data_IF_175196040096
#
_entry.id   IF_175196040096
#
_cell.length_a   1.000
_cell.length_b   1.000
_cell.length_c   1.000
_cell.angle_alpha   90.00
_cell.angle_beta   90.00
_cell.angle_gamma   90.00
#
_symmetry.space_group_name_H-M   'P 1'
#
loop_
_entity.id
_entity.type
_entity.pdbx_description
1 polymer ?
#
# COMPACT_ATOMS: atom_id res chain seq x y z
N UNK A 1 -22.63 -0.35 7.64
CA UNK A 1 -22.05 -0.90 7.10
C UNK A 1 -20.60 -1.00 6.70
N UNK A 2 -19.98 -2.27 6.96
CA UNK A 2 -18.62 -2.27 7.06
C UNK A 2 -17.98 -2.31 5.74
N UNK A 3 -17.09 -1.75 5.17
CA UNK A 3 -16.41 -1.96 3.96
C UNK A 3 -15.95 -3.15 3.75
N UNK A 4 -15.94 -3.46 2.19
CA UNK A 4 -15.34 -4.55 2.10
C UNK A 4 -13.52 -4.39 1.65
N UNK A 5 -12.47 -5.15 2.12
CA UNK A 5 -11.26 -4.61 2.18
C UNK A 5 -10.87 -5.74 0.73
N UNK A 6 -10.09 -4.71 0.10
CA UNK A 6 -9.44 -5.47 -1.01
C UNK A 6 -8.00 -5.31 -1.74
N UNK A 7 -7.25 -5.94 -2.18
CA UNK A 7 -5.44 -5.75 -2.54
C UNK A 7 -5.90 -5.32 -3.81
N UNK A 8 -4.71 -4.79 -4.21
CA UNK A 8 -4.85 -4.04 -5.36
C UNK A 8 -4.83 -5.48 -6.53
N UNK A 9 -5.82 -5.48 -7.15
CA UNK A 9 -5.86 -6.46 -8.30
C UNK A 9 -5.62 -6.03 -9.77
N UNK A 10 -5.04 -5.10 -9.97
CA UNK A 10 -4.50 -4.60 -11.47
C UNK A 10 -2.91 -4.28 -10.92
N UNK A 11 -2.71 -5.86 -11.09
CA UNK A 11 -0.92 -5.88 -10.52
C UNK A 11 -0.24 -5.45 -11.54
N UNK A 12 -0.31 -4.99 -13.10
CA UNK A 12 0.45 -4.34 -13.66
C UNK A 12 0.52 -3.06 -13.47
N UNK A 13 -0.52 -2.63 -12.94
CA UNK A 13 -0.47 -0.77 -12.70
C UNK A 13 0.40 -0.81 -11.35
N UNK A 14 0.09 -1.36 -10.66
CA UNK A 14 1.07 -1.63 -9.27
C UNK A 14 2.29 -1.96 -9.20
N UNK A 15 2.84 -2.93 -10.15
CA UNK A 15 4.18 -2.98 -10.71
C UNK A 15 4.58 -1.93 -11.05
N UNK A 16 4.20 -1.35 -12.31
CA UNK A 16 4.84 -0.49 -12.57
C UNK A 16 5.05 0.94 -12.09
N UNK A 17 4.26 1.06 -10.65
CA UNK A 17 4.53 2.15 -9.36
C UNK A 17 5.84 1.34 -8.59
N UNK A 18 5.93 0.66 -8.78
CA UNK A 18 6.94 0.02 -7.58
C UNK A 18 7.98 -0.95 -7.76
N UNK A 19 8.29 -1.23 -9.27
CA UNK A 19 9.03 -1.92 -10.13
C UNK A 19 10.61 -1.44 -9.55
N UNK A 20 10.57 -0.24 -9.33
CA UNK A 20 12.03 0.75 -9.27
C UNK A 20 12.22 1.22 -7.53
N UNK A 21 11.13 0.41 -6.59
CA UNK A 21 11.73 0.51 -5.36
C UNK A 21 12.82 -0.49 -4.97
N UNK A 22 13.28 0.28 -3.58
CA UNK A 22 15.04 0.00 -3.16
C UNK A 22 14.30 -1.70 -2.57
N UNK A 23 12.91 -1.79 -2.19
CA UNK A 23 12.42 -3.28 -1.45
C UNK A 23 12.00 -3.93 -2.57
N UNK A 24 12.32 -4.22 -4.07
CA UNK A 24 11.81 -4.89 -4.86
C UNK A 24 13.10 -5.50 -5.90
N UNK A 25 13.36 -6.40 -5.53
CA UNK A 25 15.12 -7.20 -5.63
C UNK A 25 14.60 -7.08 -7.81
N UNK A 26 16.12 -6.63 -8.25
CA UNK A 26 16.05 -7.03 -9.56
C UNK A 26 15.51 -7.92 -10.23
N UNK A 27 15.71 -9.37 -9.04
CA UNK A 27 14.95 -10.68 -9.71
C UNK A 27 14.00 -11.01 -9.92
N UNK A 28 12.82 -9.75 -9.25
CA UNK A 28 11.29 -9.53 -8.98
C UNK A 28 11.01 -9.62 -10.39
N UNK A 29 9.49 -9.96 -10.66
CA UNK A 29 9.12 -9.40 -11.90
C UNK A 29 7.75 -9.47 -11.02
N UNK A 30 6.62 -9.22 -11.79
CA UNK A 30 5.29 -9.02 -11.90
C UNK A 30 4.43 -10.12 -11.17
N UNK A 31 4.83 -11.52 -11.62
CA UNK A 31 4.17 -12.53 -10.86
C UNK A 31 4.67 -12.82 -10.44
N UNK A 32 6.27 -12.78 -9.54
CA UNK A 32 6.87 -13.23 -7.95
C UNK A 32 6.66 -12.29 -7.22
N UNK A 33 6.66 -11.11 -7.74
CA UNK A 33 5.64 -9.82 -6.67
C UNK A 33 4.69 -10.45 -6.17
N UNK A 34 3.37 -11.29 -7.03
CA UNK A 34 2.34 -11.44 -6.63
C UNK A 34 2.42 -12.44 -5.45
N UNK A 35 3.27 -13.64 -5.87
CA UNK A 35 3.67 -14.61 -4.42
C UNK A 35 4.01 -13.79 -2.91
N UNK A 36 4.79 -12.69 -3.44
CA UNK A 36 5.37 -12.18 -2.11
C UNK A 36 3.83 -11.30 -1.20
N UNK A 37 3.04 -10.32 -2.22
CA UNK A 37 1.64 -9.99 -1.57
C UNK A 37 1.05 -11.14 -0.91
N UNK A 38 0.77 -12.48 -1.38
CA UNK A 38 -0.09 -13.69 -1.03
C UNK A 38 0.48 -14.12 0.75
N UNK A 39 1.52 -13.33 0.73
CA UNK A 39 2.27 -13.86 2.05
C UNK A 39 2.00 -12.57 3.24
N UNK A 40 1.51 -11.51 2.81
CA UNK A 40 1.10 -10.37 3.76
C UNK A 40 0.11 -10.97 4.67
N UNK A 41 -0.42 -10.01 5.29
CA UNK A 41 -1.64 -9.86 6.32
C UNK A 41 -2.23 -8.42 6.79
N UNK A 42 -3.53 -8.90 6.12
CA UNK A 42 -4.33 -7.42 6.74
C UNK A 42 -4.09 -7.24 8.16
N UNK A 43 -3.91 -5.49 8.52
CA UNK A 43 -3.67 -4.74 9.45
C UNK A 43 -4.22 -3.70 9.98
N UNK A 44 -4.34 -3.10 11.18
CA UNK A 44 -4.96 -2.25 11.06
C UNK A 44 -3.82 -0.84 11.97
N UNK A 45 -3.47 0.26 10.90
CA UNK A 45 -2.58 1.35 11.14
C UNK A 45 -3.62 2.05 12.07
N UNK A 46 -3.20 2.46 13.11
CA UNK A 46 -3.87 3.91 13.88
C UNK A 46 -2.64 4.90 14.04
N UNK A 47 -3.10 6.10 14.57
CA UNK A 47 -2.60 7.22 14.38
C UNK A 47 -1.59 7.27 15.47
N UNK A 48 -1.34 6.66 16.19
CA UNK A 48 0.09 6.48 17.22
C UNK A 48 1.18 5.65 16.32
N UNK A 49 0.92 4.90 15.09
CA UNK A 49 1.51 4.07 14.29
C UNK A 49 1.81 4.77 13.14
N UNK A 50 0.39 5.74 12.18
CA UNK A 50 0.98 6.24 11.53
C UNK A 50 2.19 6.55 10.95
N UNK A 51 2.56 7.92 11.77
CA UNK A 51 3.53 8.87 12.00
C UNK A 51 4.97 7.88 11.59
N UNK A 52 4.74 6.97 11.92
CA UNK A 52 6.20 6.70 12.25
C UNK A 52 6.00 5.63 10.64
N UNK A 53 5.38 5.63 10.20
CA UNK A 53 5.48 5.15 8.31
C UNK A 53 6.19 6.14 7.55
N UNK A 54 7.36 5.52 6.95
CA UNK A 54 8.02 6.04 5.83
C UNK A 54 7.08 6.17 4.67
N UNK A 55 6.92 7.27 3.79
CA UNK A 55 6.17 7.11 2.29
C UNK A 55 7.11 6.95 1.00
N UNK A 56 7.46 5.86 0.69
CA UNK A 56 8.46 5.31 -0.11
C UNK A 56 7.68 5.39 -1.67
N UNK A 57 6.58 6.25 -1.73
CA UNK A 57 5.57 6.09 -2.99
C UNK A 57 5.96 7.29 -3.53
N UNK A 58 6.43 7.54 -4.52
CA UNK A 58 6.40 8.74 -5.78
C UNK A 58 5.30 8.84 -6.76
N UNK A 59 4.48 9.31 -6.48
CA UNK A 59 3.67 10.21 -7.45
C UNK A 59 3.30 11.10 -8.13
N UNK A 60 2.97 11.43 -9.50
CA UNK A 60 2.74 12.53 -10.24
C UNK A 60 1.79 13.07 -10.16
N UNK A 61 1.31 14.29 -10.14
CA UNK A 61 -0.12 15.12 -9.98
C UNK A 61 -1.20 14.68 -10.48
N UNK A 62 -0.80 13.93 -11.30
CA UNK A 62 -2.21 12.89 -12.24
C UNK A 62 -2.29 11.58 -11.60
N UNK A 63 -1.32 11.06 -11.31
CA UNK A 63 -1.21 9.42 -10.33
C UNK A 63 -2.17 10.08 -9.17
N UNK A 64 -2.07 10.86 -8.48
CA UNK A 64 -2.70 11.63 -6.76
C UNK A 64 -3.92 11.34 -7.60
N UNK A 65 -4.50 12.38 -9.00
CA UNK A 65 -5.76 12.43 -8.63
C UNK A 65 -6.51 12.08 -8.68
N UNK A 66 -5.50 10.56 -9.97
CA UNK A 66 -6.11 9.23 -10.37
C UNK A 66 -6.68 8.59 -9.08
N UNK A 67 -5.62 8.20 -8.36
CA UNK A 67 -5.75 7.60 -6.77
C UNK A 67 -7.09 8.40 -6.12
N UNK A 68 -7.04 9.86 -5.70
CA UNK A 68 -8.13 10.35 -5.24
C UNK A 68 -9.85 10.13 -6.00
N UNK A 69 -10.03 10.07 -6.73
CA UNK A 69 -11.10 9.83 -7.55
C UNK A 69 -11.09 8.15 -7.36
N UNK A 70 -10.19 7.66 -7.29
CA UNK A 70 -10.64 6.23 -7.15
C UNK A 70 -11.19 5.91 -5.79
N UNK A 71 -10.34 6.64 -4.78
CA UNK A 71 -10.95 6.65 -3.67
C UNK A 71 -12.09 6.81 -3.16
N UNK A 72 -12.70 8.07 -3.92
CA UNK A 72 -13.88 8.17 -3.69
C UNK A 72 -14.71 7.20 -4.25
N UNK A 73 -14.76 7.00 -5.57
CA UNK A 73 -15.50 5.63 -6.53
C UNK A 73 -15.35 4.49 -5.30
N UNK A 74 -14.45 4.13 -4.81
CA UNK A 74 -14.28 3.04 -3.30
C UNK A 74 -15.45 3.12 -2.49
N UNK A 75 -15.13 4.18 -1.65
CA UNK A 75 -15.87 4.78 -0.89
C UNK A 75 -17.31 4.51 -1.45
N UNK A 76 -17.53 4.81 -2.24
CA UNK A 76 -19.00 5.13 -2.82
C UNK A 76 -19.67 3.54 -2.88
N UNK A 77 -18.79 2.75 -3.13
CA UNK A 77 -19.30 1.49 -3.61
C UNK A 77 -18.98 0.83 -2.04
N UNK A 78 -18.71 1.08 -0.89
CA UNK A 78 -18.73 0.37 0.29
C UNK A 78 -17.24 -0.70 -0.03
N UNK A 79 -16.16 -0.12 -0.38
CA UNK A 79 -15.23 -1.30 -0.73
C UNK A 79 -13.82 -0.02 -0.13
N UNK A 80 -12.81 -0.89 -0.44
CA UNK A 80 -11.41 0.03 0.58
C UNK A 80 -10.35 -0.96 -0.11
N UNK A 81 -9.30 -0.56 -0.94
CA UNK A 81 -8.18 -1.29 -1.60
C UNK A 81 -7.25 -0.87 -0.47
N UNK A 82 -6.62 -1.53 -0.20
CA UNK A 82 -5.89 -1.84 1.27
C UNK A 82 -4.59 -1.02 0.58
N UNK A 83 -3.75 -0.17 1.67
CA UNK A 83 -2.31 0.45 1.04
C UNK A 83 -1.53 -0.59 1.67
N UNK A 84 -0.36 -1.10 0.36
CA UNK A 84 0.66 -2.37 1.30
C UNK A 84 1.83 -1.54 1.70
N UNK A 85 2.12 -2.10 3.04
CA UNK A 85 3.41 -1.64 3.70
C UNK A 85 4.26 -2.61 3.56
N UNK A 86 5.12 -2.57 3.96
CA UNK A 86 5.74 -3.32 3.88
C UNK A 86 7.51 -3.02 5.43
N UNK A 87 7.37 -4.46 6.03
CA UNK A 87 7.57 -4.43 7.69
C UNK A 87 9.07 -4.93 7.46
N UNK A 88 10.16 -4.79 8.13
CA UNK A 88 11.28 -5.18 8.31
C UNK A 88 11.33 -5.77 9.61
N UNK A 89 12.35 -6.65 9.62
CA UNK A 89 12.82 -7.62 11.42
C UNK A 89 13.07 -6.29 12.10
N UNK A 90 13.78 -5.22 12.04
CA UNK A 90 13.68 -4.24 12.65
C UNK A 90 12.12 -3.58 13.23
N UNK A 91 11.69 -3.94 12.52
CA UNK A 91 10.30 -2.97 12.71
C UNK A 91 9.54 -2.09 12.18
N UNK A 92 10.70 -1.36 11.03
CA UNK A 92 10.13 -0.08 10.11
C UNK A 92 9.12 -0.84 9.36
N UNK A 93 8.66 0.29 8.74
CA UNK A 93 7.43 0.62 8.16
C UNK A 93 7.96 1.26 6.55
N UNK A 94 7.44 0.84 5.70
CA UNK A 94 7.56 1.45 4.90
C UNK A 94 6.10 1.61 3.94
N UNK A 95 5.66 2.38 3.65
CA UNK A 95 4.34 2.50 2.65
C UNK A 95 5.26 2.41 1.30
N UNK A 96 4.22 1.74 0.44
CA UNK A 96 4.97 1.05 -1.12
C UNK A 96 4.36 1.42 -1.92
N UNK A 97 3.07 1.36 -1.70
CA UNK A 97 1.82 1.60 -2.33
C UNK A 97 0.23 1.86 -1.58
N UNK A 98 -0.39 2.54 -2.29
CA UNK A 98 -1.68 3.06 -1.23
C UNK A 98 -1.72 4.64 -0.74
N UNK A 99 -0.76 5.66 -0.89
CA UNK A 99 -0.69 6.45 -0.08
C UNK A 99 -1.87 7.54 -0.06
N UNK A 100 -2.50 7.52 -0.73
CA UNK A 100 -3.45 8.48 -1.20
C UNK A 100 -5.08 7.73 -0.17
N UNK A 101 -4.74 6.41 -0.57
CA UNK A 101 -5.82 5.93 0.16
C UNK A 101 -5.42 6.00 1.73
N UNK A 102 -4.53 5.82 2.39
CA UNK A 102 -3.79 5.45 3.53
C UNK A 102 -4.30 6.75 4.41
N UNK A 103 -3.44 8.02 3.54
CA UNK A 103 -4.29 9.65 4.17
C UNK A 103 -5.13 9.90 4.41
N UNK A 104 -6.34 9.38 3.12
CA UNK A 104 -7.49 10.01 3.39
C UNK A 104 -8.71 8.88 3.98
N UNK A 105 -7.78 7.79 4.69
CA UNK A 105 -8.68 6.99 5.29
C UNK A 105 -8.46 7.25 6.81
N UNK A 106 -7.35 8.02 7.20
CA UNK A 106 -7.05 8.01 8.46
C UNK A 106 -7.66 9.41 8.55
N UNK A 107 -7.59 10.46 7.69
CA UNK A 107 -8.20 11.76 7.78
C UNK A 107 -9.41 11.50 8.47
N UNK A 108 -10.49 10.70 7.85
CA UNK A 108 -11.95 10.10 7.91
C UNK A 108 -11.86 9.30 9.12
N UNK A 109 -11.12 8.72 9.10
CA UNK A 109 -12.09 7.66 10.45
C UNK A 109 -10.70 7.11 11.40
N UNK A 110 -9.95 7.97 11.48
CA UNK A 110 -8.58 8.16 12.34
C UNK A 110 -7.92 6.19 12.22
N UNK A 111 -8.32 5.61 11.63
CA UNK A 111 -7.22 4.55 11.31
C UNK A 111 -7.33 4.03 10.09
N UNK A 112 -6.43 3.11 9.55
CA UNK A 112 -6.58 2.22 8.38
C UNK A 112 -6.27 1.05 8.72
N UNK A 113 -7.28 0.33 7.67
CA UNK A 113 -7.21 -1.17 7.08
C UNK A 113 -5.97 -1.12 6.21
N UNK A 114 -4.64 -2.42 6.25
CA UNK A 114 -3.79 -1.81 5.40
C UNK A 114 -2.89 -3.20 5.01
N UNK A 115 -2.57 -3.70 3.70
CA UNK A 115 -1.59 -5.37 4.27
C UNK A 115 0.15 -4.76 4.56
N UNK A 116 0.47 -5.70 4.57
CA UNK A 116 1.77 -6.18 5.77
C UNK A 116 2.84 -6.74 4.99
N UNK A 117 3.37 -6.63 4.19
CA UNK A 117 4.45 -7.72 3.89
C UNK A 117 5.81 -7.70 4.48
N UNK A 118 6.16 -8.78 5.00
CA UNK A 118 7.44 -8.87 5.70
C UNK A 118 8.47 -8.85 4.79
N UNK A 119 9.28 -8.22 4.56
CA UNK A 119 10.99 -7.90 3.59
C UNK A 119 11.43 -7.21 4.09
N UNK A 120 12.66 -7.64 3.76
CA UNK A 120 14.19 -6.96 3.97
C UNK A 120 14.16 -5.67 2.88
N UNK A 121 14.84 -5.13 2.82
CA UNK A 121 15.66 -3.87 1.86
C UNK A 121 16.68 -4.79 1.21
N UNK A 122 16.34 -4.84 -0.52
CA UNK A 122 16.64 -5.56 -1.38
C UNK A 122 17.86 -4.66 -1.58
N UNK A 123 18.79 -4.57 -1.35
CA UNK A 123 19.98 -3.23 -1.95
C UNK A 123 21.25 -3.46 -2.09
N UNK A 124 21.74 -3.85 -2.91
CA UNK A 124 23.31 -4.06 -3.38
C UNK A 124 24.00 -2.66 -2.51
#
# INVERSE_FOLDING_TARGET
MKPKYYIQNDLESMWNRIENSSYVDHRDNMFSWLKIMENGELSKVTSDIHHLIINSERLSDEDRFEDEKLYEHDMGNNHFRVPIIIKNSKGDMVLLFGGVHLEKMMHENGSCKVWIIQRERWKE
#
